data_IF_721414802410
#
_entry.id   IF_721414802410
#
_cell.length_a   1.000
_cell.length_b   1.000
_cell.length_c   1.000
_cell.angle_alpha   90.00
_cell.angle_beta   90.00
_cell.angle_gamma   90.00
#
_symmetry.space_group_name_H-M   'P 1'
#
loop_
_entity.id
_entity.type
_entity.pdbx_description
1 polymer ?
#
# COMPACT_ATOMS: atom_id res chain seq x y z
N UNK A 1 16.17 18.08 13.11
CA UNK A 1 15.87 19.36 11.21
C UNK A 1 15.71 18.39 10.07
N UNK A 2 15.27 18.20 9.08
CA UNK A 2 14.64 17.37 8.03
C UNK A 2 16.07 17.06 7.44
N UNK A 3 17.28 18.04 7.72
CA UNK A 3 18.38 17.43 6.85
C UNK A 3 19.08 16.38 7.39
N UNK A 4 19.60 16.94 8.55
CA UNK A 4 19.98 15.95 10.34
C UNK A 4 19.35 14.65 10.15
N UNK A 5 18.06 14.71 10.20
CA UNK A 5 17.51 13.50 9.90
C UNK A 5 17.76 13.04 9.37
N UNK A 6 17.57 12.99 7.87
CA UNK A 6 17.89 12.35 7.10
C UNK A 6 19.25 11.93 6.65
N UNK A 7 20.42 12.87 7.58
CA UNK A 7 21.79 12.56 7.08
C UNK A 7 21.75 11.31 7.98
N UNK A 8 21.51 11.33 9.19
CA UNK A 8 21.18 10.27 10.29
C UNK A 8 21.34 8.58 9.70
N UNK A 9 19.59 8.99 9.24
CA UNK A 9 19.47 7.96 8.86
C UNK A 9 19.98 7.26 8.03
N UNK A 10 20.39 7.37 6.68
CA UNK A 10 21.54 7.14 6.11
C UNK A 10 22.60 7.21 6.18
N UNK A 11 23.03 7.58 7.30
CA UNK A 11 24.66 6.66 8.02
C UNK A 11 24.51 5.43 8.92
N UNK A 12 23.15 5.04 9.57
CA UNK A 12 22.70 3.98 9.94
C UNK A 12 22.53 2.88 9.00
N UNK A 13 21.92 3.57 7.92
CA UNK A 13 21.25 2.46 6.68
C UNK A 13 23.00 1.92 5.81
N UNK A 14 23.62 2.67 5.71
CA UNK A 14 24.70 1.91 4.99
C UNK A 14 25.19 1.65 6.34
N UNK A 15 25.78 1.87 7.06
CA UNK A 15 26.61 1.34 8.30
C UNK A 15 26.09 0.12 8.23
N UNK A 16 24.42 -0.72 8.72
CA UNK A 16 24.09 -1.79 8.46
C UNK A 16 24.52 -2.99 7.41
N UNK A 17 24.09 -1.92 5.95
CA UNK A 17 24.70 -2.61 4.67
C UNK A 17 26.01 -2.91 4.45
N UNK A 18 27.17 -1.69 4.67
CA UNK A 18 28.45 -2.28 5.00
C UNK A 18 28.48 -3.52 5.74
N UNK A 19 28.33 -3.16 6.96
CA UNK A 19 28.26 -4.57 7.93
C UNK A 19 27.59 -5.65 7.34
N UNK A 20 26.78 -5.67 6.82
CA UNK A 20 26.12 -7.03 6.10
C UNK A 20 27.04 -7.60 4.56
N UNK A 21 27.77 -6.73 4.27
CA UNK A 21 28.16 -7.13 3.29
C UNK A 21 30.26 -7.43 3.47
N UNK A 22 30.32 -6.96 4.23
CA UNK A 22 31.44 -7.35 5.21
C UNK A 22 31.65 -8.62 5.83
N UNK A 23 30.90 -8.95 6.08
CA UNK A 23 30.70 -10.44 6.70
C UNK A 23 30.13 -11.47 5.38
N UNK A 24 29.09 -11.02 4.63
CA UNK A 24 28.97 -11.88 3.52
C UNK A 24 28.92 -11.35 2.21
N UNK A 25 29.78 -10.76 1.40
CA UNK A 25 29.55 -10.81 0.27
C UNK A 25 28.79 -10.79 -0.84
N UNK A 26 27.69 -9.93 -1.50
CA UNK A 26 26.73 -10.11 -2.16
C UNK A 26 25.49 -10.58 -1.51
N UNK A 27 25.06 -10.59 -0.12
CA UNK A 27 24.27 -10.60 0.58
C UNK A 27 22.93 -10.02 -0.17
N UNK A 28 21.68 -10.46 -0.55
CA UNK A 28 20.88 -9.40 -0.39
C UNK A 28 20.64 -8.43 0.59
N UNK A 29 20.22 -6.83 0.10
CA UNK A 29 20.01 -5.92 1.01
C UNK A 29 18.94 -4.87 0.85
N UNK A 30 18.29 -4.37 1.40
CA UNK A 30 17.20 -3.20 0.83
C UNK A 30 17.82 -1.97 1.71
N UNK A 31 17.47 -1.13 1.16
CA UNK A 31 18.15 0.25 1.80
C UNK A 31 16.37 0.61 2.82
N UNK A 32 16.77 0.87 3.49
CA UNK A 32 15.32 1.12 4.71
C UNK A 32 15.58 2.20 5.30
N UNK A 33 14.36 2.79 5.14
CA UNK A 33 13.95 4.12 5.54
C UNK A 33 13.03 4.43 6.57
N UNK A 34 12.68 4.94 7.90
CA UNK A 34 11.66 5.16 8.43
C UNK A 34 11.54 6.29 9.10
N UNK A 35 12.06 7.26 8.89
CA UNK A 35 11.98 9.05 9.63
C UNK A 35 10.68 9.31 9.27
N UNK A 36 10.29 10.20 10.70
CA UNK A 36 9.05 11.17 10.62
C UNK A 36 9.37 11.88 11.31
N UNK A 37 8.13 12.67 12.22
CA UNK A 37 8.49 14.04 12.84
C UNK A 37 7.83 13.12 14.34
N UNK A 38 7.70 13.50 15.48
CA UNK A 38 7.11 13.79 16.32
C UNK A 38 6.21 15.02 16.80
N UNK A 39 4.89 14.92 17.29
CA UNK A 39 4.07 15.75 18.10
C UNK A 39 4.83 16.41 18.56
N UNK A 40 4.67 17.61 18.34
CA UNK A 40 5.60 18.21 19.84
C UNK A 40 4.99 18.49 20.97
N UNK A 41 3.35 18.31 20.83
CA UNK A 41 2.49 18.65 22.48
C UNK A 41 2.53 17.18 22.98
N UNK A 42 2.33 16.06 22.05
CA UNK A 42 1.76 15.01 23.01
C UNK A 42 3.44 13.91 23.21
N UNK A 43 4.18 14.28 22.68
CA UNK A 43 5.55 13.44 22.30
C UNK A 43 5.09 11.76 21.51
N UNK A 44 4.22 12.17 21.04
CA UNK A 44 3.62 10.71 20.08
C UNK A 44 4.28 10.88 18.67
N UNK A 45 4.42 9.56 18.23
CA UNK A 45 5.18 9.72 17.02
C UNK A 45 3.73 10.32 16.11
N UNK A 46 4.34 10.98 14.68
CA UNK A 46 3.37 11.18 13.56
C UNK A 46 3.51 10.18 12.61
N UNK A 47 2.62 10.01 11.68
CA UNK A 47 2.73 9.27 10.29
C UNK A 47 2.12 9.97 9.35
N UNK A 48 2.14 10.18 8.01
CA UNK A 48 1.36 10.23 6.88
C UNK A 48 1.82 12.03 6.86
N UNK A 49 2.73 11.97 7.12
CA UNK A 49 2.84 13.79 7.74
C UNK A 49 4.02 14.55 5.73
N UNK A 50 3.82 15.74 6.04
CA UNK A 50 4.58 16.47 5.37
C UNK A 50 5.94 16.10 5.12
N UNK A 51 6.63 15.73 6.50
CA UNK A 51 8.00 15.49 6.73
C UNK A 51 8.20 13.97 6.55
N UNK A 52 7.88 13.48 6.80
CA UNK A 52 7.47 11.75 6.26
C UNK A 52 7.58 11.66 4.84
N UNK A 53 6.77 12.22 4.33
CA UNK A 53 6.94 11.98 2.90
C UNK A 53 7.87 12.66 1.87
N UNK A 54 8.43 14.03 2.70
CA UNK A 54 10.15 14.65 2.52
C UNK A 54 10.95 13.31 2.45
N UNK A 55 10.90 12.82 3.65
CA UNK A 55 11.93 11.81 4.21
C UNK A 55 11.94 10.63 2.85
N UNK A 56 11.02 10.01 2.95
CA UNK A 56 10.43 9.10 1.82
C UNK A 56 11.20 9.66 0.37
N UNK A 57 10.61 10.41 -0.25
CA UNK A 57 11.35 11.25 -1.36
C UNK A 57 12.96 11.05 -1.32
N UNK A 58 13.23 11.63 -0.53
CA UNK A 58 14.96 12.14 -0.64
C UNK A 58 15.24 10.55 -0.07
N UNK A 59 14.78 10.14 0.43
CA UNK A 59 15.16 8.46 0.89
C UNK A 59 15.53 7.45 -0.73
N UNK A 60 14.06 7.41 -1.27
CA UNK A 60 14.35 6.88 -2.47
C UNK A 60 15.31 7.47 -3.70
N UNK A 61 15.36 8.73 -3.80
CA UNK A 61 16.73 9.30 -4.27
C UNK A 61 18.32 8.80 -4.17
N UNK A 62 18.12 8.37 -2.48
CA UNK A 62 19.74 8.43 -2.25
C UNK A 62 19.73 6.66 -1.94
N UNK A 63 18.68 5.74 -2.30
CA UNK A 63 18.52 4.29 -2.69
C UNK A 63 19.09 4.44 -3.90
N UNK A 64 18.37 4.94 -5.03
CA UNK A 64 18.98 4.74 -6.51
C UNK A 64 20.36 5.46 -6.97
N UNK A 65 20.85 6.72 -5.86
CA UNK A 65 22.34 6.43 -5.94
C UNK A 65 22.97 5.61 -5.48
N UNK A 66 22.73 4.90 -5.02
CA UNK A 66 23.39 3.37 -4.55
C UNK A 66 23.15 2.58 -5.03
N UNK A 67 22.23 2.43 -5.74
CA UNK A 67 22.33 1.16 -6.47
C UNK A 67 21.39 0.10 -5.75
N UNK A 68 20.31 0.62 -4.92
CA UNK A 68 20.07 -0.56 -4.14
C UNK A 68 18.49 -0.23 -3.91
N UNK A 69 17.84 -1.43 -3.47
CA UNK A 69 16.15 -1.17 -3.23
C UNK A 69 15.91 -0.46 -2.55
N UNK A 70 14.57 -0.18 -2.66
CA UNK A 70 14.11 0.84 -1.56
C UNK A 70 13.28 0.65 -0.71
N UNK A 71 13.08 0.29 0.31
CA UNK A 71 12.23 0.16 1.77
C UNK A 71 11.67 0.98 2.40
N UNK A 72 10.30 1.41 2.05
CA UNK A 72 9.32 2.22 2.35
C UNK A 72 8.49 1.84 3.59
N UNK A 73 7.31 2.64 3.76
CA UNK A 73 5.80 2.22 4.64
C UNK A 73 4.71 3.32 3.95
N UNK A 74 3.44 3.38 4.48
CA UNK A 74 2.23 3.64 4.46
C UNK A 74 0.96 3.67 5.55
N UNK A 75 2.12 4.22 6.47
CA UNK A 75 1.62 4.33 8.14
C UNK A 75 1.33 5.54 8.27
N UNK A 76 -0.23 5.31 9.27
CA UNK A 76 -1.27 6.74 9.95
C UNK A 76 -0.81 6.45 11.41
N UNK A 77 -1.59 7.53 12.31
CA UNK A 77 -1.47 7.65 13.51
C UNK A 77 -3.06 7.74 14.24
N UNK A 78 -3.85 7.06 13.44
CA UNK A 78 -5.15 7.77 13.93
C UNK A 78 -5.28 6.31 14.87
N UNK A 79 -6.06 6.42 15.78
CA UNK A 79 -6.68 5.47 16.60
C UNK A 79 -8.10 4.38 15.88
N UNK A 80 -9.20 4.52 15.02
CA UNK A 80 -9.68 4.38 14.22
C UNK A 80 -9.49 4.17 12.87
N UNK A 81 -10.68 3.55 12.10
CA UNK A 81 -10.58 3.92 10.31
C UNK A 81 -11.14 5.33 9.98
N UNK A 82 -10.95 6.33 10.06
CA UNK A 82 -11.60 7.37 9.44
C UNK A 82 -10.62 8.18 8.94
N UNK A 83 -11.20 9.63 8.71
CA UNK A 83 -10.37 10.22 7.34
C UNK A 83 -8.95 10.63 7.82
N UNK A 84 -8.96 10.63 9.28
CA UNK A 84 -7.16 10.33 9.42
C UNK A 84 -6.50 9.89 9.12
N UNK A 85 -6.89 7.94 9.22
CA UNK A 85 -6.18 6.88 9.06
C UNK A 85 -6.45 6.99 7.29
N UNK A 86 -6.95 7.49 7.02
CA UNK A 86 -6.96 7.47 4.91
C UNK A 86 -6.20 8.38 4.75
N UNK A 87 -5.82 10.00 5.40
CA UNK A 87 -5.48 11.17 4.40
C UNK A 87 -4.02 11.05 4.71
N UNK A 88 -3.19 10.27 5.62
CA UNK A 88 -2.45 9.75 6.52
C UNK A 88 -1.58 8.56 5.51
N UNK A 89 -2.44 8.04 5.16
CA UNK A 89 -1.94 6.59 4.62
C UNK A 89 -1.40 6.95 2.88
N UNK A 90 -3.03 7.67 2.22
CA UNK A 90 -2.73 8.23 0.90
C UNK A 90 -1.71 9.28 0.93
N UNK A 91 -1.20 10.18 1.88
CA UNK A 91 -0.21 10.79 1.76
C UNK A 91 1.28 10.01 1.89
N UNK A 92 1.51 9.19 2.62
CA UNK A 92 2.77 8.18 2.78
C UNK A 92 2.73 7.49 1.39
N UNK A 93 1.31 6.71 0.95
CA UNK A 93 1.44 5.88 -0.36
C UNK A 93 1.95 6.88 -1.59
N UNK A 94 1.66 8.07 -1.64
CA UNK A 94 1.81 8.90 -2.75
C UNK A 94 3.40 8.80 -2.94
N UNK A 95 3.78 9.38 -1.55
CA UNK A 95 5.39 9.45 -1.51
C UNK A 95 6.18 8.39 -1.51
N UNK A 96 5.72 6.66 -1.63
CA UNK A 96 6.01 5.99 -1.17
C UNK A 96 6.57 5.35 -2.69
N UNK A 97 5.20 5.47 -3.84
CA UNK A 97 4.77 5.23 -5.30
C UNK A 97 5.93 6.11 -5.88
N UNK A 98 5.98 8.13 -5.43
CA UNK A 98 6.65 9.02 -6.35
C UNK A 98 8.31 8.49 -5.58
N UNK A 99 8.14 8.35 -4.66
CA UNK A 99 9.77 7.70 -4.33
C UNK A 99 10.76 6.60 -4.88
N UNK A 100 9.86 5.83 -6.06
CA UNK A 100 10.23 4.50 -6.25
C UNK A 100 10.52 3.39 -5.72
N UNK A 101 9.78 3.30 -4.51
CA UNK A 101 9.98 2.29 -3.39
C UNK A 101 9.51 0.66 -4.27
N UNK A 102 10.50 0.22 -3.71
CA UNK A 102 10.62 -1.08 -4.18
C UNK A 102 9.67 -2.02 -3.68
N UNK A 103 9.91 -1.91 -2.15
CA UNK A 103 8.97 -2.56 -1.13
C UNK A 103 8.36 -1.59 0.27
N UNK A 104 6.80 -1.68 -0.26
CA UNK A 104 6.11 -1.01 1.02
C UNK A 104 5.69 -2.00 2.06
N UNK A 105 6.20 -2.17 3.32
CA UNK A 105 6.23 -2.42 4.41
C UNK A 105 4.63 -1.68 5.08
N UNK A 106 3.92 -2.31 5.79
CA UNK A 106 2.55 -1.69 6.66
C UNK A 106 1.74 -1.02 5.47
N UNK A 107 1.60 -1.69 4.10
CA UNK A 107 0.80 -1.05 3.05
C UNK A 107 -0.86 -1.32 3.46
N UNK A 108 -1.27 -1.91 4.46
CA UNK A 108 -2.30 -2.19 4.73
C UNK A 108 -2.63 -2.75 5.98
N UNK A 109 -3.78 -1.86 6.52
CA UNK A 109 -4.19 -2.65 8.14
C UNK A 109 -3.30 -1.89 9.16
N UNK A 110 -2.53 -0.89 8.85
CA UNK A 110 -1.50 -0.11 9.79
C UNK A 110 -2.66 0.51 10.41
N UNK A 111 -2.80 1.13 12.14
CA UNK A 111 -3.44 1.60 12.90
C UNK A 111 -2.55 2.25 13.85
N UNK A 112 -3.34 3.39 14.60
CA UNK A 112 -2.69 3.59 16.34
C UNK A 112 -1.01 3.28 16.06
N UNK A 113 -0.57 3.97 15.16
CA UNK A 113 1.12 4.50 14.85
C UNK A 113 1.72 3.00 14.99
N UNK A 114 0.96 2.22 14.90
CA UNK A 114 1.48 0.23 14.61
C UNK A 114 1.61 -0.32 15.36
N UNK A 115 0.45 -0.09 16.46
CA UNK A 115 0.13 -0.99 17.87
C UNK A 115 -1.10 -1.66 17.51
N UNK A 116 -1.59 -1.54 16.33
CA UNK A 116 -3.39 -1.89 15.73
C UNK A 116 -2.82 -2.43 14.24
N UNK A 117 -3.61 -3.43 13.98
CA UNK A 117 -3.81 -4.21 12.97
C UNK A 117 -5.42 -4.26 12.69
N UNK A 118 -5.63 -3.69 11.94
CA UNK A 118 -7.33 -3.83 11.82
C UNK A 118 -7.77 -4.05 10.46
N UNK A 119 -9.05 -5.09 10.66
CA UNK A 119 -9.23 -5.71 9.61
C UNK A 119 -10.10 -4.93 8.34
N UNK A 120 -11.12 -3.75 8.72
CA UNK A 120 -11.64 -2.92 8.03
C UNK A 120 -10.79 -1.87 7.26
N UNK A 121 -9.41 -1.69 8.49
CA UNK A 121 -8.34 -0.76 7.76
C UNK A 121 -7.73 -1.84 6.31
N UNK A 122 -7.89 -2.75 6.68
CA UNK A 122 -6.87 -3.57 5.72
C UNK A 122 -7.66 -3.63 4.47
N UNK A 123 -9.03 -3.86 4.29
CA UNK A 123 -9.25 -3.85 2.84
C UNK A 123 -9.20 -2.18 2.62
N UNK A 124 -9.60 -1.07 3.61
CA UNK A 124 -9.44 0.01 2.58
C UNK A 124 -8.36 0.80 2.26
N UNK A 125 -7.17 -0.60 2.57
CA UNK A 125 -5.77 0.22 2.06
C UNK A 125 -5.70 -0.79 1.11
N UNK A 126 -6.07 -2.19 0.69
CA UNK A 126 -6.11 -2.66 -0.60
C UNK A 126 -7.22 -1.75 -1.45
N UNK A 127 -7.63 -0.95 -1.27
CA UNK A 127 -8.65 0.04 -2.12
C UNK A 127 -7.55 1.05 -2.75
N UNK A 128 -6.87 1.56 -1.52
CA UNK A 128 -5.81 2.62 -2.18
C UNK A 128 -4.62 2.03 -2.57
N UNK A 129 -4.47 0.77 -2.84
CA UNK A 129 -3.26 0.09 -3.28
C UNK A 129 -3.82 -0.27 -4.62
N UNK A 130 -5.09 -0.73 -5.12
CA UNK A 130 -5.59 -1.24 -6.11
C UNK A 130 -5.58 -0.11 -7.10
N UNK A 131 -5.85 1.73 -6.55
CA UNK A 131 -5.78 2.51 -7.20
C UNK A 131 -4.65 2.70 -7.64
N UNK A 132 -3.40 2.91 -6.42
CA UNK A 132 -1.98 3.10 -7.56
C UNK A 132 -1.56 2.09 -8.00
N UNK A 133 -1.64 0.88 -8.17
CA UNK A 133 -1.42 0.20 -8.96
C UNK A 133 -2.31 0.20 -10.36
N UNK A 134 -3.18 0.79 -10.37
CA UNK A 134 -4.37 1.08 -11.52
C UNK A 134 -3.10 2.31 -12.28
N UNK A 135 -3.03 3.26 -11.33
CA UNK A 135 -1.98 4.47 -11.72
C UNK A 135 -1.05 4.41 -12.27
N UNK A 136 -0.01 2.77 -11.76
CA UNK A 136 1.07 3.11 -12.27
C UNK A 136 1.02 2.11 -13.60
N UNK A 137 -0.06 1.70 -14.24
CA UNK A 137 -0.14 1.06 -15.29
C UNK A 137 0.36 2.07 -16.57
N UNK A 138 1.35 1.07 -17.74
CA UNK A 138 1.22 1.94 -18.67
C UNK A 138 0.19 2.20 -19.58
N UNK A 139 0.10 3.50 -19.97
CA UNK A 139 -0.84 4.22 -20.41
C UNK A 139 -0.91 3.71 -22.31
N UNK A 140 -1.42 3.58 -22.82
CA UNK A 140 -1.39 3.40 -24.32
C UNK A 140 -1.45 4.22 -25.31
N UNK A 141 -0.73 5.19 -26.05
CA UNK A 141 -1.10 6.09 -27.07
C UNK A 141 -1.28 5.62 -28.40
N UNK A 142 -2.06 4.70 -28.78
CA UNK A 142 -2.04 4.46 -30.28
C UNK A 142 -3.27 4.87 -30.83
N UNK A 143 -3.85 4.79 -31.94
CA UNK A 143 -4.61 5.70 -32.17
C UNK A 143 -6.06 5.43 -32.29
N UNK A 144 -6.26 3.75 -32.15
CA UNK A 144 -7.51 3.42 -31.02
C UNK A 144 -7.59 4.05 -29.53
N UNK A 145 -6.79 4.28 -29.02
CA UNK A 145 -6.97 5.05 -27.22
C UNK A 145 -6.92 6.33 -28.01
N UNK A 146 -6.35 6.87 -28.02
CA UNK A 146 -6.87 8.43 -28.88
C UNK A 146 -8.39 8.60 -29.13
N UNK A 147 -9.09 7.84 -29.72
CA UNK A 147 -10.15 7.42 -29.84
C UNK A 147 -10.64 8.88 -31.39
N UNK A 148 -9.70 9.23 -31.75
CA UNK A 148 -9.90 10.59 -32.61
C UNK A 148 -11.06 10.31 -33.33
N UNK A 149 -11.45 9.00 -34.18
CA UNK A 149 -12.64 8.85 -35.04
C UNK A 149 -14.24 8.90 -34.31
N UNK A 150 -14.00 8.43 -32.64
CA UNK A 150 -15.24 8.81 -32.00
C UNK A 150 -15.56 10.35 -31.81
N UNK A 151 -14.27 11.12 -31.66
CA UNK A 151 -14.54 12.26 -31.30
C UNK A 151 -15.10 12.86 -32.60
N UNK A 152 -14.49 12.93 -34.05
CA UNK A 152 -15.42 13.10 -34.90
C UNK A 152 -17.03 12.79 -34.94
N UNK A 153 -16.66 11.78 -34.79
CA UNK A 153 -18.53 10.63 -35.41
C UNK A 153 -19.25 11.72 -34.61
N UNK A 154 -19.28 11.73 -33.08
CA UNK A 154 -19.93 12.35 -31.73
C UNK A 154 -20.26 13.93 -31.94
N UNK A 155 -19.09 14.49 -32.40
CA UNK A 155 -19.16 16.03 -32.83
C UNK A 155 -19.60 17.01 -31.69
N UNK A 156 -19.67 18.26 -31.86
CA UNK A 156 -19.82 19.39 -30.79
C UNK A 156 -21.05 19.26 -30.21
N UNK A 157 -20.80 19.08 -28.87
CA UNK A 157 -22.41 19.00 -28.26
C UNK A 157 -22.48 17.59 -28.20
N UNK A 158 -22.31 16.66 -28.32
CA UNK A 158 -22.85 14.94 -28.20
C UNK A 158 -22.40 14.29 -26.84
N UNK A 159 -22.62 12.98 -27.11
CA UNK A 159 -22.26 12.60 -26.02
C UNK A 159 -21.66 10.91 -26.26
N UNK A 160 -20.55 10.40 -25.83
CA UNK A 160 -19.59 9.00 -26.10
C UNK A 160 -20.61 8.01 -25.62
N UNK A 161 -21.52 7.67 -24.31
CA UNK A 161 -22.18 6.53 -24.37
C UNK A 161 -22.33 5.53 -25.21
N UNK A 162 -23.29 6.31 -26.44
CA UNK A 162 -23.40 5.17 -27.29
C UNK A 162 -22.56 5.14 -28.05
N UNK A 163 -21.55 5.55 -28.65
CA UNK A 163 -20.27 5.43 -29.69
C UNK A 163 -19.63 3.34 -29.45
N UNK A 164 -19.52 3.31 -30.68
CA UNK A 164 -18.64 1.80 -30.90
C UNK A 164 -17.72 1.71 -29.77
N UNK A 165 -16.83 2.70 -29.79
CA UNK A 165 -15.02 3.17 -29.16
C UNK A 165 -15.64 2.78 -27.62
N UNK A 166 -16.99 3.30 -26.68
CA UNK A 166 -17.08 3.68 -25.56
C UNK A 166 -17.76 1.65 -25.62
N UNK A 167 -18.22 1.12 -26.18
CA UNK A 167 -19.46 0.03 -26.06
C UNK A 167 -18.47 -1.35 -26.15
N UNK A 168 -17.32 -1.08 -26.96
CA UNK A 168 -16.49 -1.80 -26.56
C UNK A 168 -15.44 -2.47 -25.77
N UNK A 169 -15.26 -1.11 -25.27
CA UNK A 169 -14.28 -0.60 -23.63
C UNK A 169 -14.97 -0.88 -22.86
N UNK A 170 -16.69 -0.91 -22.61
CA UNK A 170 -17.29 -0.05 -21.07
C UNK A 170 -16.70 -0.97 -19.76
N UNK A 171 -16.40 -2.19 -19.96
CA UNK A 171 -16.59 -3.04 -19.11
C UNK A 171 -14.94 -2.97 -18.46
N UNK A 172 -13.75 -2.75 -19.17
CA UNK A 172 -12.48 -2.79 -18.93
C UNK A 172 -11.73 -1.29 -19.02
N UNK A 173 -12.43 -0.13 -19.64
CA UNK A 173 -11.98 1.20 -19.52
C UNK A 173 -11.78 1.76 -18.47
N UNK A 174 -12.46 1.21 -17.13
CA UNK A 174 -12.17 2.17 -16.26
C UNK A 174 -12.20 1.18 -14.58
N UNK A 175 -11.62 2.00 -13.74
CA UNK A 175 -11.56 0.84 -12.52
C UNK A 175 -12.38 0.95 -12.02
N UNK A 176 -12.41 -0.51 -11.26
CA UNK A 176 -13.57 -1.06 -10.41
C UNK A 176 -13.42 -0.74 -8.89
N UNK A 177 -14.03 0.08 -8.26
CA UNK A 177 -13.75 -0.06 -6.55
C UNK A 177 -14.29 -0.98 -5.80
N UNK A 178 -13.51 -1.22 -5.07
CA UNK A 178 -13.65 -2.79 -4.13
C UNK A 178 -14.37 -1.86 -2.93
N UNK A 179 -14.33 -0.76 -2.47
CA UNK A 179 -14.94 -0.15 -1.14
C UNK A 179 -15.82 1.23 -1.75
N UNK A 180 -15.28 1.99 -2.43
CA UNK A 180 -15.76 3.23 -2.97
C UNK A 180 -17.36 2.96 -3.28
N UNK A 181 -17.98 3.96 -2.81
CA UNK A 181 -19.63 3.96 -3.68
C UNK A 181 -19.71 5.21 -4.24
N UNK A 182 -20.06 5.32 -5.73
CA UNK A 182 -20.61 5.85 -6.50
C UNK A 182 -22.03 5.75 -7.13
N UNK A 183 -22.79 5.57 -6.10
CA UNK A 183 -23.99 5.65 -6.18
C UNK A 183 -24.64 7.05 -6.00
N UNK A 184 -25.91 7.35 -6.42
CA UNK A 184 -26.49 8.80 -5.91
C UNK A 184 -27.23 8.83 -4.58
N UNK A 185 -27.40 9.56 -3.56
CA UNK A 185 -27.55 9.75 -2.54
C UNK A 185 -28.71 8.87 -2.39
N UNK A 186 -30.02 9.07 -3.55
CA UNK A 186 -31.20 8.05 -3.48
C UNK A 186 -30.72 6.76 -3.11
N UNK A 187 -30.01 5.86 -4.46
CA UNK A 187 -29.86 4.64 -4.56
C UNK A 187 -28.62 4.23 -3.38
N UNK A 188 -28.02 5.52 -2.37
CA UNK A 188 -27.22 4.95 -1.39
C UNK A 188 -27.55 5.03 -0.01
N UNK A 189 -28.75 5.86 0.72
CA UNK A 189 -29.75 5.86 1.28
C UNK A 189 -30.77 4.38 0.96
N UNK A 190 -31.10 4.25 0.29
CA UNK A 190 -31.98 3.18 -0.19
C UNK A 190 -31.01 1.12 -0.25
N UNK A 191 -29.91 1.52 -0.24
CA UNK A 191 -28.74 0.76 -0.18
C UNK A 191 -28.18 0.38 1.63
N UNK A 192 -28.93 1.38 2.30
CA UNK A 192 -28.85 1.31 3.76
C UNK A 192 -27.60 2.18 3.96
N UNK A 193 -27.51 3.25 3.97
CA UNK A 193 -26.32 4.30 3.90
C UNK A 193 -24.82 4.29 4.50
N UNK A 194 -24.22 2.82 4.16
CA UNK A 194 -23.40 2.38 4.73
C UNK A 194 -21.77 3.16 4.20
N UNK A 195 -21.37 3.32 5.87
CA UNK A 195 -19.97 4.34 5.28
C UNK A 195 -18.73 3.35 4.56
N UNK A 196 -17.83 3.40 4.08
CA UNK A 196 -16.46 2.72 3.86
C UNK A 196 -16.18 2.09 4.78
N UNK A 197 -15.79 2.25 5.91
CA UNK A 197 -15.46 0.99 6.70
C UNK A 197 -16.84 -0.01 7.42
N UNK A 198 -18.02 0.60 7.18
CA UNK A 198 -18.77 -0.85 7.22
C UNK A 198 -18.82 -1.50 6.23
N UNK A 199 -18.84 -1.01 4.90
CA UNK A 199 -18.81 -1.71 3.69
C UNK A 199 -17.08 -2.57 3.57
N UNK A 200 -16.29 -2.47 4.12
CA UNK A 200 -15.44 -2.74 4.33
C UNK A 200 -15.35 -3.85 5.50
N UNK A 201 -16.22 -4.09 6.73
CA UNK A 201 -16.38 -4.76 7.19
C UNK A 201 -16.89 -6.19 6.97
N UNK A 202 -17.79 -5.94 5.95
CA UNK A 202 -18.79 -6.63 5.15
C UNK A 202 -17.19 -7.66 4.33
N UNK A 203 -16.71 -7.22 3.51
CA UNK A 203 -15.64 -6.96 2.41
C UNK A 203 -14.55 -8.36 3.56
N UNK A 204 -14.00 -7.64 4.57
CA UNK A 204 -13.44 -9.13 5.00
C UNK A 204 -13.27 -10.06 5.29
N UNK A 205 -15.10 -9.85 6.13
CA UNK A 205 -15.44 -11.33 6.37
C UNK A 205 -15.93 -11.86 5.66
N UNK A 206 -16.06 -11.55 3.97
CA UNK A 206 -16.80 -12.12 2.95
C UNK A 206 -15.33 -13.06 2.49
N UNK A 207 -14.49 -12.53 2.50
CA UNK A 207 -13.08 -13.23 1.75
C UNK A 207 -12.08 -14.04 2.99
N UNK A 208 -12.62 -14.07 3.94
CA UNK A 208 -12.41 -15.01 5.00
C UNK A 208 -13.28 -16.50 5.11
N UNK A 209 -14.51 -16.40 4.50
CA UNK A 209 -15.35 -17.44 4.35
C UNK A 209 -15.11 -17.88 3.03
N UNK A 210 -14.41 -16.82 2.05
CA UNK A 210 -14.42 -17.82 0.47
C UNK A 210 -13.02 -18.32 0.28
N UNK A 211 -11.75 -17.74 1.52
CA UNK A 211 -10.40 -17.98 1.87
C UNK A 211 -10.08 -19.75 0.91
N UNK A 212 -9.78 -19.80 0.31
CA UNK A 212 -9.03 -21.56 -0.05
C UNK A 212 -7.63 -21.59 0.33
N UNK A 213 -7.31 -22.24 0.67
CA UNK A 213 -5.92 -22.50 1.05
C UNK A 213 -5.38 -23.27 0.49
N UNK A 214 -4.24 -22.04 -0.73
CA UNK A 214 -3.15 -22.52 -1.56
C UNK A 214 -2.67 -24.04 -1.51
N UNK A 215 -2.72 -25.08 -2.27
CA UNK A 215 -1.83 -26.30 -1.80
C UNK A 215 -0.24 -26.34 -1.61
N UNK A 216 0.16 -26.58 -0.66
CA UNK A 216 1.20 -26.90 -0.50
C UNK A 216 1.89 -28.33 -0.77
N UNK A 217 2.90 -28.87 -1.03
CA UNK A 217 3.58 -30.31 -1.29
C UNK A 217 3.51 -30.66 0.34
N UNK A 218 2.69 -32.35 0.21
CA UNK A 218 2.16 -32.93 1.98
C UNK A 218 3.86 -32.68 2.06
N UNK A 219 5.48 -33.53 1.55
CA UNK A 219 6.50 -33.84 2.11
C UNK A 219 6.68 -32.28 2.70
N UNK A 220 6.87 -31.30 2.35
CA UNK A 220 7.34 -30.18 2.89
C UNK A 220 6.29 -29.61 3.97
N UNK A 221 5.41 -29.75 3.59
CA UNK A 221 4.21 -29.79 4.87
C UNK A 221 4.95 -30.32 5.87
N UNK A 222 4.71 -31.69 6.09
CA UNK A 222 5.58 -32.65 7.06
C UNK A 222 6.53 -32.25 7.06
N UNK A 223 7.99 -31.92 6.54
CA UNK A 223 9.29 -31.65 7.24
C UNK A 223 9.58 -30.05 7.73
N UNK A 224 8.41 -28.98 7.58
CA UNK A 224 8.46 -27.72 8.31
C UNK A 224 7.77 -28.23 9.90
N UNK A 225 6.41 -28.70 9.58
CA UNK A 225 6.06 -29.23 11.33
C UNK A 225 6.72 -29.76 12.16
N UNK A 226 7.55 -31.11 11.51
CA UNK A 226 8.62 -31.64 12.36
C UNK A 226 9.45 -30.62 12.57
N UNK A 227 10.23 -29.94 11.91
CA UNK A 227 10.86 -28.59 12.46
C UNK A 227 10.63 -28.01 13.64
N UNK A 228 9.33 -27.53 13.45
CA UNK A 228 8.63 -26.50 14.24
C UNK A 228 8.60 -27.17 15.46
N UNK A 229 8.05 -28.95 15.43
CA UNK A 229 7.85 -29.35 16.80
C UNK A 229 8.69 -29.59 17.47
N UNK A 230 10.39 -29.77 16.68
CA UNK A 230 11.51 -30.34 17.29
C UNK A 230 12.15 -29.10 17.92
N UNK A 231 11.87 -27.65 17.06
CA UNK A 231 12.43 -26.55 17.81
C UNK A 231 11.46 -26.54 18.92
N UNK A 232 10.10 -26.07 19.40
CA UNK A 232 9.67 -26.11 20.50
C UNK A 232 10.03 -27.17 21.69
N UNK A 233 10.32 -28.35 21.26
CA UNK A 233 11.17 -29.57 22.49
C UNK A 233 12.30 -28.69 23.13
N UNK A 234 12.97 -28.19 22.15
CA UNK A 234 14.32 -27.88 21.91
C UNK A 234 14.53 -26.57 22.81
N UNK A 235 13.69 -25.75 22.59
CA UNK A 235 13.40 -24.19 23.19
C UNK A 235 12.50 -23.94 24.70
N UNK A 236 11.95 -25.26 24.77
CA UNK A 236 10.78 -25.52 25.97
C UNK A 236 10.08 -24.50 25.75
N UNK A 237 9.45 -24.99 27.73
CA UNK A 237 8.03 -23.97 27.62
C UNK A 237 8.31 -23.07 28.42
N UNK A 238 9.64 -23.22 29.20
CA UNK A 238 10.00 -22.11 29.72
C UNK A 238 9.46 -20.27 29.57
N UNK A 239 8.70 -19.87 30.05
CA UNK A 239 9.06 -18.39 30.54
C UNK A 239 9.98 -18.06 30.53
N UNK A 240 10.31 -17.16 30.20
CA UNK A 240 11.44 -16.54 29.93
C UNK A 240 12.12 -16.11 31.84
#
# INVERSE_FOLDING_TARGET
>A
TRPAALAQQNAEALFTIALIQATNPGAPVVYGSFTSNVDMRSGAPAFGTPENSWANLAGGQLARRYNLPHRTSACNASNTVDAQATYETQMALWSACLCHGNLIYHAAGWLEGGLVASYEKFIIDVEMLQMMAKLMEPVSFSDEEFGLEAIDDVGPGGHFFGSDHTMERYKTAFHEPLVSDWQNYENWELAGSKTATERAAGLWQEALKEYQEPKLSEDRLEELEAYVAKRKEEIGDGEP
#
